data_IF_798101049702
#
_entry.id   IF_798101049702
#
_cell.length_a   1.000
_cell.length_b   1.000
_cell.length_c   1.000
_cell.angle_alpha   90.00
_cell.angle_beta   90.00
_cell.angle_gamma   90.00
#
_symmetry.space_group_name_H-M   'P 1'
#
loop_
_entity.id
_entity.type
_entity.pdbx_description
1 polymer ?
#
# COMPACT_ATOMS: atom_id res chain seq x y z
N UNK A 1 34.75 -0.67 -23.57
CA UNK A 1 33.69 0.25 -23.07
C UNK A 1 33.23 -1.07 -22.07
N UNK A 2 33.50 -0.80 -20.74
CA UNK A 2 32.69 -1.87 -19.76
C UNK A 2 31.83 -1.27 -19.29
N UNK A 3 30.71 -1.73 -20.01
CA UNK A 3 29.36 -1.23 -19.20
C UNK A 3 29.10 -2.23 -18.22
N UNK A 4 29.64 -1.42 -16.87
CA UNK A 4 29.47 -2.19 -15.23
C UNK A 4 27.79 -2.12 -15.36
N UNK A 5 27.24 -3.18 -15.57
CA UNK A 5 26.22 -3.76 -15.12
C UNK A 5 26.29 -3.64 -13.44
N UNK A 6 25.61 -2.53 -13.03
CA UNK A 6 25.42 -2.37 -11.85
C UNK A 6 24.58 -3.30 -11.57
N UNK A 7 24.65 -4.18 -10.68
CA UNK A 7 23.85 -5.53 -10.11
C UNK A 7 22.58 -4.69 -9.28
N UNK A 8 21.63 -5.08 -9.84
CA UNK A 8 20.32 -4.48 -8.97
C UNK A 8 20.53 -4.52 -7.94
N UNK A 9 20.46 -3.15 -6.72
CA UNK A 9 19.85 -2.70 -5.64
C UNK A 9 21.87 -1.95 -4.82
N UNK A 10 22.53 -1.58 -6.00
CA UNK A 10 23.76 -0.90 -5.88
C UNK A 10 23.08 0.24 -6.57
N UNK A 11 22.41 0.50 -7.51
CA UNK A 11 21.68 1.79 -8.10
C UNK A 11 21.47 2.83 -7.09
N UNK A 12 22.14 3.94 -7.40
CA UNK A 12 21.25 5.79 -6.64
C UNK A 12 19.90 5.81 -7.01
N UNK A 13 19.68 6.21 -6.02
CA UNK A 13 18.53 6.65 -5.47
C UNK A 13 18.49 8.29 -6.36
N UNK A 14 17.73 8.18 -7.35
CA UNK A 14 17.34 9.80 -8.00
C UNK A 14 17.23 10.57 -6.87
N UNK A 15 17.38 12.02 -7.25
CA UNK A 15 16.59 12.94 -6.05
C UNK A 15 15.65 13.15 -5.87
N UNK A 16 14.80 13.02 -6.89
CA UNK A 16 13.21 12.87 -6.50
C UNK A 16 12.42 11.46 -5.69
N UNK A 17 13.16 10.24 -6.25
CA UNK A 17 12.84 9.21 -5.79
C UNK A 17 13.48 9.04 -4.20
N UNK A 18 14.21 10.16 -3.49
CA UNK A 18 14.53 10.31 -2.28
C UNK A 18 14.08 11.71 -1.68
N UNK A 19 12.68 11.98 -2.30
CA UNK A 19 12.19 13.01 -1.63
C UNK A 19 11.59 12.35 -0.98
N UNK A 20 11.36 12.82 0.29
CA UNK A 20 10.31 12.46 1.39
C UNK A 20 11.28 11.63 2.47
N UNK A 21 11.93 10.76 1.76
CA UNK A 21 12.76 9.75 2.56
C UNK A 21 13.49 10.37 4.06
N UNK A 22 13.20 9.62 5.49
CA UNK A 22 13.34 9.85 6.63
C UNK A 22 14.48 9.50 6.66
N UNK A 23 15.23 8.32 6.73
CA UNK A 23 16.77 8.63 6.81
C UNK A 23 17.67 9.05 6.35
N UNK A 24 18.86 10.02 6.38
CA UNK A 24 19.86 10.74 5.74
C UNK A 24 20.53 9.72 4.78
N UNK A 25 21.27 8.59 5.31
CA UNK A 25 22.09 7.43 5.04
C UNK A 25 21.64 6.67 4.19
N UNK A 26 20.73 6.69 3.02
CA UNK A 26 20.07 6.18 2.67
C UNK A 26 20.62 6.67 1.26
N UNK A 27 21.05 5.75 0.64
CA UNK A 27 21.67 6.51 -0.76
C UNK A 27 21.27 5.33 -2.10
N UNK A 28 20.82 4.30 -2.14
CA UNK A 28 21.42 3.00 -3.46
C UNK A 28 19.61 2.73 -2.41
N UNK A 29 19.04 2.01 -3.73
CA UNK A 29 17.78 1.69 -3.93
C UNK A 29 17.95 -0.17 -3.02
N UNK A 30 18.65 -0.84 -3.07
CA UNK A 30 19.10 -1.92 -2.02
C UNK A 30 18.95 -1.69 -0.37
N UNK A 31 19.73 -0.20 -0.12
CA UNK A 31 19.15 0.39 1.34
C UNK A 31 17.72 0.21 1.25
N UNK A 32 17.19 1.53 0.56
CA UNK A 32 16.22 2.02 0.67
C UNK A 32 15.24 0.44 0.69
N UNK A 33 15.38 -0.63 -0.02
CA UNK A 33 14.46 -1.99 0.08
C UNK A 33 14.45 -2.57 1.40
N UNK A 34 15.91 -2.65 1.43
CA UNK A 34 15.97 -3.40 3.41
C UNK A 34 15.04 -2.26 4.07
N UNK A 35 15.44 -0.62 4.30
CA UNK A 35 14.66 -0.26 4.97
C UNK A 35 13.13 -0.67 4.78
N UNK A 36 12.49 -0.58 3.65
CA UNK A 36 11.06 -0.75 3.34
C UNK A 36 10.37 -2.38 3.96
N UNK A 37 11.73 -3.27 3.87
CA UNK A 37 11.23 -4.69 3.87
C UNK A 37 11.22 -4.62 5.69
N UNK A 38 11.90 -4.20 6.50
CA UNK A 38 11.83 -3.87 7.41
C UNK A 38 10.90 -3.55 8.75
N UNK A 39 10.44 -2.25 7.64
CA UNK A 39 8.93 -1.69 8.32
C UNK A 39 8.19 -2.24 8.25
N UNK A 40 7.86 -2.84 6.79
CA UNK A 40 6.72 -3.97 6.53
C UNK A 40 6.43 -4.84 7.51
N UNK A 41 7.55 -5.93 7.99
CA UNK A 41 7.30 -6.75 9.07
C UNK A 41 7.51 -5.69 10.47
N UNK A 42 7.31 -5.19 10.79
CA UNK A 42 6.71 -4.25 11.86
C UNK A 42 5.29 -3.99 11.79
N UNK A 43 4.86 -3.85 10.46
CA UNK A 43 3.35 -3.47 10.36
C UNK A 43 2.75 -4.68 10.44
N UNK A 44 3.38 -6.11 10.22
CA UNK A 44 2.83 -7.19 10.14
C UNK A 44 2.62 -7.92 11.66
N UNK A 45 3.75 -7.48 12.59
CA UNK A 45 3.36 -7.63 13.99
C UNK A 45 2.44 -6.73 14.68
N UNK A 46 2.59 -5.76 14.17
CA UNK A 46 1.51 -5.12 15.09
C UNK A 46 -0.17 -5.63 14.26
N UNK A 47 -0.35 -5.98 13.47
CA UNK A 47 -1.41 -6.88 12.66
C UNK A 47 -1.95 -7.41 13.57
N UNK A 48 -0.81 -8.70 14.05
CA UNK A 48 -1.06 -9.64 14.56
C UNK A 48 -1.71 -9.34 16.28
N UNK A 49 -0.98 -7.69 16.78
CA UNK A 49 -0.94 -7.71 18.24
C UNK A 49 -2.54 -7.07 18.58
N UNK A 50 -2.56 -5.74 17.11
CA UNK A 50 -3.41 -4.96 17.46
C UNK A 50 -4.94 -5.66 16.98
N UNK A 51 -4.92 -6.41 16.21
CA UNK A 51 -5.91 -7.32 15.11
C UNK A 51 -7.61 -6.62 15.05
N UNK A 52 -6.94 -5.72 14.17
CA UNK A 52 -7.82 -4.44 13.83
C UNK A 52 -9.27 -5.19 13.53
N UNK A 53 -10.45 -4.76 13.77
CA UNK A 53 -11.81 -5.00 13.25
C UNK A 53 -12.14 -4.88 12.23
N UNK A 54 -11.71 -3.14 11.75
CA UNK A 54 -12.90 -2.70 10.41
C UNK A 54 -11.66 -2.13 9.63
N UNK A 55 -11.47 -3.49 8.82
CA UNK A 55 -10.88 -2.82 7.58
C UNK A 55 -11.28 -2.64 6.40
N UNK A 56 -12.52 -2.34 6.09
CA UNK A 56 -12.77 -1.90 4.78
C UNK A 56 -13.26 -0.45 5.39
N UNK A 57 -12.20 0.56 5.69
CA UNK A 57 -12.64 2.06 6.36
C UNK A 57 -11.41 2.59 6.24
N UNK A 58 -12.00 3.89 5.84
CA UNK A 58 -10.60 4.82 5.55
C UNK A 58 -9.39 4.85 6.56
N UNK A 59 -10.19 5.38 7.54
CA UNK A 59 -8.46 5.18 8.50
C UNK A 59 -7.88 3.85 8.78
N UNK A 60 -8.33 3.31 8.56
CA UNK A 60 -7.69 1.74 8.69
C UNK A 60 -6.53 1.56 7.54
N UNK A 61 -6.91 1.73 6.42
CA UNK A 61 -6.00 1.75 5.12
C UNK A 61 -5.12 2.61 4.84
N UNK A 62 -5.46 3.94 5.97
CA UNK A 62 -4.32 4.90 5.99
C UNK A 62 -3.23 4.11 6.98
N UNK A 63 -3.84 3.87 8.43
CA UNK A 63 -2.89 3.93 8.95
C UNK A 63 -2.40 2.39 8.69
N UNK A 64 -2.28 1.45 7.93
CA UNK A 64 -1.67 0.23 7.51
C UNK A 64 -0.97 0.84 6.56
N UNK A 65 -0.55 1.74 5.65
CA UNK A 65 0.08 2.42 4.66
C UNK A 65 1.05 3.19 6.19
N UNK A 66 1.13 3.72 6.91
CA UNK A 66 1.19 4.33 8.03
C UNK A 66 2.49 3.60 8.66
N UNK A 67 1.87 2.15 9.02
CA UNK A 67 2.46 1.01 10.19
C UNK A 67 3.81 0.77 8.90
N UNK A 68 3.51 0.27 7.50
CA UNK A 68 4.37 -0.30 6.79
C UNK A 68 5.63 0.62 6.30
N UNK A 69 5.26 1.81 6.36
CA UNK A 69 6.23 2.97 5.48
C UNK A 69 6.21 4.27 6.66
N UNK A 70 6.01 4.35 7.85
CA UNK A 70 6.48 5.38 8.66
C UNK A 70 7.45 5.97 8.99
N UNK A 71 8.43 5.12 8.82
CA UNK A 71 9.72 5.10 9.17
C UNK A 71 10.75 5.23 8.29
N UNK A 72 9.92 5.19 7.41
CA UNK A 72 11.14 5.58 5.87
C UNK A 72 10.31 6.34 4.80
N UNK A 73 9.35 6.95 5.12
CA UNK A 73 8.41 7.81 4.65
C UNK A 73 7.65 9.02 5.34
N UNK A 74 8.16 10.33 5.01
CA UNK A 74 7.41 11.07 5.81
C UNK A 74 5.71 11.19 5.19
N UNK A 75 5.12 11.29 4.25
CA UNK A 75 3.62 11.10 4.14
C UNK A 75 3.52 9.60 4.15
N UNK A 76 3.75 8.69 4.59
CA UNK A 76 3.38 7.40 4.99
C UNK A 76 1.50 7.69 5.47
N UNK A 77 0.87 7.28 5.25
CA UNK A 77 -0.10 6.82 5.49
C UNK A 77 -1.29 8.48 5.36
N UNK A 78 -0.42 9.45 4.35
CA UNK A 78 -1.11 10.80 3.85
C UNK A 78 -1.48 10.27 2.43
N UNK A 79 -2.54 10.65 2.04
CA UNK A 79 -2.61 11.18 0.26
C UNK A 79 -1.69 11.62 -0.11
N UNK A 80 -1.43 11.05 -1.41
CA UNK A 80 -0.56 12.25 -2.21
C UNK A 80 -1.16 13.29 -2.50
N UNK A 81 -0.09 14.39 -2.83
CA UNK A 81 -0.67 15.94 -2.72
C UNK A 81 -0.48 16.23 -4.02
N UNK A 82 -0.05 15.26 -5.20
CA UNK A 82 -0.30 15.41 -6.34
C UNK A 82 -0.76 14.97 -7.38
N UNK A 83 -0.96 15.57 -8.70
CA UNK A 83 -1.27 14.47 -9.57
C UNK A 83 -0.28 13.79 -10.62
N UNK A 84 -0.26 12.37 -11.04
CA UNK A 84 0.59 11.50 -11.34
C UNK A 84 -0.39 11.11 -12.64
N UNK A 85 0.44 10.55 -13.33
CA UNK A 85 -0.03 10.01 -14.47
C UNK A 85 -0.53 8.40 -14.34
N UNK A 86 -0.51 8.19 -13.58
CA UNK A 86 -1.85 7.21 -12.83
C UNK A 86 -2.12 7.29 -11.85
N UNK A 87 -3.87 6.83 -10.99
CA UNK A 87 -4.25 7.02 -10.11
C UNK A 87 -5.51 7.82 -10.80
N UNK A 88 -6.27 8.57 -9.94
CA UNK A 88 -7.54 9.18 -9.82
C UNK A 88 -6.90 10.54 -9.73
N UNK A 89 -7.86 11.47 -10.09
CA UNK A 89 -7.35 13.02 -9.68
C UNK A 89 -6.89 13.36 -8.02
N UNK A 90 -6.10 14.00 -7.07
CA UNK A 90 -5.89 14.10 -5.96
C UNK A 90 -7.19 14.47 -5.61
N UNK A 91 -7.76 15.55 -6.01
CA UNK A 91 -9.20 15.97 -5.17
C UNK A 91 -10.25 14.76 -4.49
N UNK A 92 -10.19 13.74 -5.87
CA UNK A 92 -11.29 12.80 -5.92
C UNK A 92 -10.83 11.08 -5.00
N UNK A 93 -9.25 11.17 -4.13
CA UNK A 93 -9.09 10.55 -3.89
C UNK A 93 -10.17 9.86 -2.56
N UNK A 94 -10.17 10.92 -1.40
CA UNK A 94 -10.84 9.95 -0.45
C UNK A 94 -12.74 10.08 -0.78
N UNK A 95 -13.00 10.38 -1.53
CA UNK A 95 -14.23 9.54 -2.28
C UNK A 95 -14.15 8.84 -2.77
N UNK A 96 -13.69 8.20 -3.80
CA UNK A 96 -13.11 6.87 -4.21
C UNK A 96 -12.73 6.24 -3.30
N UNK A 97 -12.30 5.96 -2.47
CA UNK A 97 -11.87 5.22 -1.14
C UNK A 97 -12.92 4.78 -0.44
N UNK A 98 -13.60 5.92 -0.40
CA UNK A 98 -14.64 5.56 0.32
C UNK A 98 -16.03 4.72 -0.06
N UNK A 99 -16.01 4.89 -1.42
CA UNK A 99 -16.73 4.06 -2.10
C UNK A 99 -16.25 3.08 -2.97
N UNK A 100 -14.97 2.50 -2.71
CA UNK A 100 -14.46 1.25 -2.57
C UNK A 100 -14.63 0.50 -1.64
N UNK A 101 -14.57 1.04 -0.34
CA UNK A 101 -15.00 0.50 0.96
C UNK A 101 -16.37 0.28 1.05
N UNK A 102 -17.29 1.09 0.52
CA UNK A 102 -18.90 0.98 0.39
C UNK A 102 -19.32 -0.18 -0.23
N UNK A 103 -18.81 -0.09 -1.71
CA UNK A 103 -19.02 -1.27 -2.08
C UNK A 103 -18.66 -2.60 -2.10
N UNK A 104 -17.26 -2.42 -1.18
CA UNK A 104 -16.84 -3.58 -0.86
C UNK A 104 -17.58 -4.81 0.16
N UNK A 105 -18.22 -3.65 1.17
CA UNK A 105 -19.07 -4.22 1.81
C UNK A 105 -20.32 -4.57 1.14
N UNK A 106 -20.80 -4.23 0.77
CA UNK A 106 -22.46 -3.97 -0.06
C UNK A 106 -22.00 -5.44 -0.46
N UNK A 107 -21.07 -5.86 -1.46
CA UNK A 107 -20.60 -7.20 -2.31
C UNK A 107 -20.44 -8.39 -1.33
N UNK A 108 -19.69 -8.10 0.06
CA UNK A 108 -19.71 -9.28 0.97
C UNK A 108 -20.70 -9.60 1.22
N UNK A 109 -21.47 -8.27 1.75
CA UNK A 109 -23.09 -8.76 2.58
C UNK A 109 -24.18 -9.62 1.52
N UNK A 110 -23.82 -9.07 0.09
CA UNK A 110 -24.90 -9.65 -0.10
C UNK A 110 -24.85 -10.88 -1.44
N UNK A 111 -23.17 -11.01 -1.05
CA UNK A 111 -22.51 -12.22 -2.12
C UNK A 111 -22.45 -11.93 -3.62
N UNK A 112 -22.20 -11.33 -3.84
CA UNK A 112 -22.91 -10.59 -5.31
C UNK A 112 -21.68 -10.93 -6.46
N UNK A 113 -20.41 -11.48 -5.68
CA UNK A 113 -19.16 -12.55 -6.60
C UNK A 113 -18.76 -13.27 -5.39
N UNK A 114 -18.66 -14.13 -5.88
CA UNK A 114 -17.06 -14.96 -5.35
C UNK A 114 -16.41 -14.41 -4.79
N UNK A 115 -15.69 -15.02 -3.63
CA UNK A 115 -14.93 -14.32 -2.80
C UNK A 115 -13.53 -13.67 -2.92
N UNK A 116 -12.93 -14.41 -4.24
CA UNK A 116 -12.07 -14.66 -4.68
C UNK A 116 -12.16 -13.34 -6.02
N UNK A 117 -12.74 -13.62 -6.66
CA UNK A 117 -13.74 -12.04 -7.39
C UNK A 117 -13.73 -10.66 -6.77
N UNK A 118 -14.03 -10.93 -4.89
CA UNK A 118 -14.47 -9.90 -4.56
C UNK A 118 -13.43 -8.92 -4.23
N UNK A 119 -12.58 -10.11 -3.79
CA UNK A 119 -10.90 -9.66 -3.51
C UNK A 119 -10.15 -8.68 -5.22
N UNK A 120 -10.08 -9.47 -5.99
CA UNK A 120 -9.76 -9.33 -7.25
C UNK A 120 -10.19 -7.71 -7.66
N UNK A 121 -11.58 -7.61 -7.36
CA UNK A 121 -12.01 -6.50 -7.46
C UNK A 121 -11.17 -5.04 -6.99
N UNK A 122 -11.10 -5.47 -5.33
CA UNK A 122 -11.05 -4.65 -4.39
C UNK A 122 -9.58 -4.36 -4.73
N UNK A 123 -8.69 -4.96 -5.34
CA UNK A 123 -7.03 -5.15 -5.21
C UNK A 123 -6.94 -3.87 -6.49
N UNK A 124 -8.15 -4.72 -7.55
CA UNK A 124 -7.48 -3.91 -9.14
C UNK A 124 -8.08 -1.97 -8.39
N UNK A 125 -9.08 -2.06 -8.07
CA UNK A 125 -9.48 -1.26 -7.69
C UNK A 125 -8.96 0.15 -6.95
N UNK A 126 -8.42 -0.08 -5.95
CA UNK A 126 -7.61 0.66 -4.68
C UNK A 126 -5.77 0.67 -6.19
N UNK A 127 -5.35 0.08 -6.07
CA UNK A 127 -4.65 0.12 -7.41
C UNK A 127 -4.56 1.31 -8.08
N UNK A 128 -5.94 1.42 -9.06
CA UNK A 128 -6.07 2.24 -9.99
C UNK A 128 -6.60 3.40 -9.03
N UNK A 129 -7.23 3.92 -7.76
CA UNK A 129 -7.43 5.21 -6.89
C UNK A 129 -5.50 5.71 -6.86
N UNK A 130 -4.80 4.70 -6.59
CA UNK A 130 -3.13 5.19 -6.12
C UNK A 130 -3.37 6.37 -5.23
N UNK A 131 -3.37 5.87 -4.09
CA UNK A 131 -4.28 6.77 -2.92
C UNK A 131 -2.67 7.31 -2.38
N UNK A 132 -1.60 7.13 -2.23
CA UNK A 132 -0.25 7.73 -1.73
C UNK A 132 1.16 8.10 -2.66
N UNK A 133 1.59 8.69 -2.02
CA UNK A 133 2.91 8.77 -3.33
C UNK A 133 4.17 7.51 -2.82
N UNK A 134 3.97 6.71 -2.52
CA UNK A 134 4.57 5.71 -2.78
C UNK A 134 3.94 4.17 -1.75
N UNK A 135 5.07 3.41 -2.25
CA UNK A 135 3.92 2.22 -1.57
C UNK A 135 2.97 1.08 -2.17
N UNK A 136 2.16 1.74 -3.19
CA UNK A 136 0.94 1.52 -3.22
C UNK A 136 -0.05 -0.14 -3.56
N UNK A 137 1.21 -0.41 -4.92
CA UNK A 137 1.24 -1.89 -5.08
C UNK A 137 1.34 -3.00 -3.88
N UNK A 138 2.48 -3.06 -2.75
CA UNK A 138 2.18 -3.55 -1.47
C UNK A 138 1.52 -3.33 -0.86
N UNK A 139 1.52 -2.19 -0.69
CA UNK A 139 0.17 -1.70 0.32
C UNK A 139 -1.22 -2.26 -0.02
N UNK A 140 -1.90 -2.26 -1.01
CA UNK A 140 -3.18 -2.70 -1.74
C UNK A 140 -3.07 -4.45 -1.53
N UNK A 141 -1.65 -5.00 -1.91
CA UNK A 141 -1.22 -6.36 -1.86
C UNK A 141 -1.96 -6.84 -0.15
N UNK A 142 -1.14 -6.39 0.46
CA UNK A 142 -1.61 -6.63 1.62
C UNK A 142 -2.71 -6.49 2.73
N UNK A 143 -3.55 -5.22 2.44
CA UNK A 143 -5.03 -5.02 2.35
C UNK A 143 -5.76 -6.19 1.87
N UNK A 144 -5.53 -6.33 0.44
CA UNK A 144 -6.33 -7.29 -0.34
C UNK A 144 -6.35 -8.79 1.05
N UNK A 145 -5.07 -9.26 1.05
CA UNK A 145 -4.48 -10.81 1.48
C UNK A 145 -4.95 -10.67 3.40
N UNK A 146 -6.01 -9.28 3.52
CA UNK A 146 -6.09 -9.54 4.96
C UNK A 146 -8.00 -9.70 5.07
N UNK A 147 -8.03 -9.41 3.81
CA UNK A 147 -9.68 -9.40 3.17
C UNK A 147 -9.99 -10.59 2.87
N UNK A 148 -8.89 -11.07 2.47
CA UNK A 148 -9.01 -12.64 1.97
C UNK A 148 -9.57 -13.36 3.14
N UNK A 149 -8.42 -13.38 4.15
CA UNK A 149 -7.96 -13.96 5.02
C UNK A 149 -9.68 -14.05 6.32
N UNK A 150 -9.26 -12.73 6.61
CA UNK A 150 -10.17 -12.52 7.51
C UNK A 150 -11.62 -12.02 7.54
N UNK A 151 -12.26 -11.28 6.37
CA UNK A 151 -13.45 -11.35 5.87
C UNK A 151 -13.94 -12.51 5.18
N UNK A 152 -13.42 -12.72 3.75
CA UNK A 152 -13.58 -13.49 3.10
C UNK A 152 -13.41 -15.22 3.53
N UNK A 153 -12.47 -15.19 4.36
CA UNK A 153 -11.94 -16.28 5.16
C UNK A 153 -11.69 -17.55 3.78
N UNK A 154 -10.57 -17.40 3.39
CA UNK A 154 -9.83 -17.82 2.25
C UNK A 154 -8.72 -17.27 2.58
N UNK A 155 -7.63 -18.79 1.93
CA UNK A 155 -6.22 -18.24 2.02
C UNK A 155 -5.89 -17.40 0.75
N UNK A 156 -4.99 -15.96 1.77
CA UNK A 156 -4.28 -14.90 0.72
C UNK A 156 -3.33 -15.70 -0.49
N UNK A 157 -3.38 -15.37 -1.38
CA UNK A 157 -2.79 -15.12 -2.76
C UNK A 157 -1.24 -15.77 -2.80
#
# INVERSE_FOLDING_TARGET
MVTETQSEGTTPLDPNEAEGLIPTHVSTREELNRLEQENIVEALQWLETARPKHLLDEAFIRKLHQKMFGRTWKRAGKFRDSDKNIGVPKAHIGVELHKLCEDTKAQIEHKSYPPDEIAWRFHHRLVSIHPFPNGNGRHARLVTDLLLERLLQRSPF
#
